data_IF_926071043959
#
_entry.id   IF_926071043959
#
_cell.length_a   1.000
_cell.length_b   1.000
_cell.length_c   1.000
_cell.angle_alpha   90.00
_cell.angle_beta   90.00
_cell.angle_gamma   90.00
#
_symmetry.space_group_name_H-M   'P 1'
#
loop_
_entity.id
_entity.type
_entity.pdbx_description
1 polymer ?
#
# COMPACT_ATOMS: atom_id res chain seq x y z
N UNK A 1 -35.64 54.07 -34.40
CA UNK A 1 -34.71 54.21 -32.94
C UNK A 1 -35.31 53.47 -31.56
N UNK A 2 -34.06 52.66 -31.17
CA UNK A 2 -34.29 52.11 -30.01
C UNK A 2 -35.19 50.49 -30.46
N UNK A 3 -33.99 49.44 -30.40
CA UNK A 3 -33.79 48.21 -30.19
C UNK A 3 -34.69 47.57 -28.49
N UNK A 4 -34.52 46.44 -28.85
CA UNK A 4 -35.22 45.79 -27.17
C UNK A 4 -33.79 43.99 -27.55
N UNK A 5 -32.99 44.43 -26.92
CA UNK A 5 -32.17 43.56 -26.49
C UNK A 5 -32.55 41.95 -25.88
N UNK A 6 -31.54 41.19 -26.81
CA UNK A 6 -31.45 39.85 -26.66
C UNK A 6 -30.79 39.41 -25.04
N UNK A 7 -31.48 38.55 -24.10
CA UNK A 7 -30.82 38.46 -22.79
C UNK A 7 -30.99 37.18 -22.37
N UNK A 8 -31.50 35.97 -23.23
CA UNK A 8 -31.51 34.77 -22.83
C UNK A 8 -30.40 33.63 -23.35
N UNK A 9 -29.56 34.16 -23.68
CA UNK A 9 -28.31 33.07 -24.58
C UNK A 9 -27.14 32.92 -23.40
N UNK A 10 -27.07 34.04 -22.20
CA UNK A 10 -25.55 33.75 -21.42
C UNK A 10 -25.72 33.33 -20.00
N UNK A 11 -27.31 32.48 -19.89
CA UNK A 11 -27.03 31.86 -18.16
C UNK A 11 -26.98 30.12 -18.73
N UNK A 12 -26.72 29.85 -19.56
CA UNK A 12 -26.51 28.18 -19.84
C UNK A 12 -25.47 27.58 -20.19
N UNK A 13 -24.79 28.54 -20.94
CA UNK A 13 -22.78 28.64 -20.89
C UNK A 13 -22.18 28.41 -19.81
N UNK A 14 -22.67 29.40 -18.61
CA UNK A 14 -22.24 29.44 -17.43
C UNK A 14 -22.32 27.64 -17.00
N UNK A 15 -22.99 26.95 -16.58
CA UNK A 15 -23.54 25.61 -16.07
C UNK A 15 -22.67 24.85 -16.74
N UNK A 16 -22.88 25.16 -17.92
CA UNK A 16 -21.92 23.70 -19.24
C UNK A 16 -20.44 23.77 -18.29
N UNK A 17 -19.97 25.23 -18.18
CA UNK A 17 -18.39 25.22 -18.08
C UNK A 17 -18.21 25.07 -16.29
N UNK A 18 -19.21 24.42 -15.87
CA UNK A 18 -18.76 24.15 -14.02
C UNK A 18 -19.15 22.71 -13.89
N UNK A 19 -19.50 21.84 -15.02
CA UNK A 19 -19.52 20.30 -15.23
C UNK A 19 -18.65 19.92 -15.73
N UNK A 20 -17.78 20.42 -16.73
CA UNK A 20 -16.23 20.47 -17.31
C UNK A 20 -15.23 20.11 -16.13
N UNK A 21 -15.37 20.90 -15.23
CA UNK A 21 -14.22 21.25 -14.15
C UNK A 21 -14.35 19.83 -13.09
N UNK A 22 -15.74 19.32 -13.11
CA UNK A 22 -15.51 18.40 -12.53
C UNK A 22 -15.07 17.00 -12.57
N UNK A 23 -13.98 16.94 -14.30
CA UNK A 23 -13.65 15.74 -14.87
C UNK A 23 -12.48 15.38 -14.89
N UNK A 24 -11.50 16.47 -15.04
CA UNK A 24 -10.17 16.12 -15.05
C UNK A 24 -10.01 15.06 -14.16
N UNK A 25 -10.06 13.96 -14.29
CA UNK A 25 -9.68 13.04 -13.44
C UNK A 25 -8.43 12.98 -14.16
N UNK A 26 -7.00 13.38 -13.26
CA UNK A 26 -6.14 13.70 -13.91
C UNK A 26 -4.99 12.03 -13.95
N UNK A 27 -5.00 11.60 -14.89
CA UNK A 27 -3.95 10.09 -15.45
C UNK A 27 -3.37 9.87 -14.21
N UNK A 28 -3.53 9.09 -13.17
CA UNK A 28 -2.87 8.61 -12.05
C UNK A 28 -1.79 7.91 -12.09
N UNK A 29 -0.46 7.71 -12.29
CA UNK A 29 0.22 6.73 -12.48
C UNK A 29 -0.64 5.68 -12.12
N UNK A 30 -0.56 4.18 -12.75
CA UNK A 30 -1.37 3.40 -12.42
C UNK A 30 0.09 2.80 -11.54
N UNK A 31 -0.65 2.43 -10.75
CA UNK A 31 0.66 1.33 -9.45
C UNK A 31 0.20 0.65 -9.02
N UNK A 32 1.06 -0.95 -8.90
CA UNK A 32 0.76 -2.37 -8.66
C UNK A 32 1.93 -2.33 -7.41
N UNK A 33 1.60 -3.01 -6.24
CA UNK A 33 2.06 -2.99 -5.13
C UNK A 33 1.87 -5.06 -4.86
N UNK A 34 3.23 -5.59 -5.23
CA UNK A 34 2.92 -6.86 -4.74
C UNK A 34 3.30 -7.50 -3.28
N UNK A 35 2.11 -7.98 -2.65
CA UNK A 35 2.50 -8.46 -1.39
C UNK A 35 2.44 -10.04 -1.17
N UNK A 36 3.75 -10.43 -0.36
CA UNK A 36 4.33 -11.96 0.02
C UNK A 36 3.73 -12.30 0.94
N UNK A 37 3.43 -13.33 0.91
CA UNK A 37 2.59 -13.86 2.35
C UNK A 37 2.86 -15.29 2.38
N UNK A 38 2.62 -16.31 3.23
CA UNK A 38 2.45 -17.74 3.73
C UNK A 38 1.43 -18.19 3.87
N UNK A 39 0.19 -16.89 3.86
CA UNK A 39 -1.40 -17.58 4.42
C UNK A 39 -1.97 -17.62 3.28
N UNK A 40 -1.43 -19.21 2.07
CA UNK A 40 -2.10 -19.32 1.15
C UNK A 40 -3.65 -19.92 1.00
N UNK A 41 -4.12 -20.24 2.80
CA UNK A 41 -5.54 -20.54 2.95
C UNK A 41 -6.22 -19.52 3.11
N UNK A 42 -5.98 -18.19 3.36
CA UNK A 42 -6.66 -17.06 3.76
C UNK A 42 -6.43 -15.93 2.70
N UNK A 43 -5.99 -16.54 1.00
CA UNK A 43 -6.21 -15.62 0.11
C UNK A 43 -7.02 -15.09 -0.24
N UNK A 44 -8.78 -15.39 -0.27
CA UNK A 44 -9.51 -14.89 -0.28
C UNK A 44 -10.00 -13.48 0.86
N UNK A 45 -9.33 -13.90 1.49
CA UNK A 45 -9.67 -13.32 2.65
C UNK A 45 -8.56 -11.48 2.58
N UNK A 46 -7.13 -12.11 2.00
CA UNK A 46 -6.61 -10.79 1.83
C UNK A 46 -6.82 -10.22 0.66
N UNK A 47 -7.59 -10.79 0.00
CA UNK A 47 -7.97 -10.47 -1.15
C UNK A 47 -8.96 -9.33 -1.26
N UNK A 48 -10.12 -9.45 -0.07
CA UNK A 48 -10.73 -8.39 0.40
C UNK A 48 -10.60 -7.34 1.08
N UNK A 49 -9.06 -7.72 1.78
CA UNK A 49 -8.98 -6.47 2.62
C UNK A 49 -8.14 -5.50 1.32
N UNK A 50 -7.69 -6.08 0.40
CA UNK A 50 -7.34 -5.40 -0.93
C UNK A 50 -8.17 -4.68 -1.51
N UNK A 51 -9.46 -5.26 -1.90
CA UNK A 51 -10.47 -4.73 -2.54
C UNK A 51 -10.44 -2.91 -2.04
N UNK A 52 -11.12 -3.48 -0.38
CA UNK A 52 -11.11 -2.13 -0.13
C UNK A 52 -10.22 -1.14 0.28
N UNK A 53 -9.03 -1.73 -0.20
CA UNK A 53 -7.64 -0.51 0.17
C UNK A 53 -8.11 -0.13 -1.30
N UNK A 54 -7.86 -0.93 -2.32
CA UNK A 54 -7.79 -0.57 -3.54
C UNK A 54 -9.26 0.51 -4.20
N UNK A 55 -10.56 0.14 -3.80
CA UNK A 55 -11.71 1.49 -3.71
C UNK A 55 -11.19 2.46 -3.15
N UNK A 56 -10.31 2.60 -2.21
CA UNK A 56 -10.02 4.23 -1.33
C UNK A 56 -8.72 4.32 -1.85
N UNK A 57 -8.39 4.11 -2.88
CA UNK A 57 -6.85 4.24 -3.20
C UNK A 57 -6.81 4.33 -4.71
N UNK A 58 -7.48 4.69 -5.42
CA UNK A 58 -7.61 4.80 -6.95
C UNK A 58 -6.62 4.91 -7.64
N UNK A 59 -6.28 4.20 -8.74
CA UNK A 59 -5.34 3.90 -9.63
C UNK A 59 -4.01 3.02 -8.67
N UNK A 60 -4.34 2.14 -7.49
CA UNK A 60 -3.60 1.42 -6.86
C UNK A 60 -4.18 -0.28 -7.15
N UNK A 61 -3.27 -1.00 -7.38
CA UNK A 61 -3.40 -1.83 -7.31
C UNK A 61 -2.65 -2.93 -6.76
N UNK A 62 -3.49 -3.87 -6.21
CA UNK A 62 -2.35 -4.81 -5.37
C UNK A 62 -2.38 -6.16 -5.92
N UNK A 63 -1.25 -6.57 -5.87
CA UNK A 63 -1.13 -7.95 -6.56
C UNK A 63 -0.69 -9.58 -5.14
N UNK A 64 -1.81 -10.09 -4.75
CA UNK A 64 -1.10 -11.00 -3.19
C UNK A 64 -0.69 -12.39 -4.13
N UNK A 65 0.44 -12.21 -3.19
CA UNK A 65 1.13 -13.67 -3.95
C UNK A 65 1.45 -14.87 -2.59
N UNK A 66 0.97 -15.49 -2.18
CA UNK A 66 0.82 -16.41 -1.49
C UNK A 66 2.07 -17.71 -1.67
N UNK A 67 2.94 -18.18 -1.08
CA UNK A 67 3.58 -18.99 -1.42
C UNK A 67 3.70 -19.81 -0.04
N UNK A 68 3.78 -21.29 -0.11
CA UNK A 68 3.47 -22.48 0.87
C UNK A 68 4.75 -21.82 1.70
N UNK A 69 4.25 -22.70 3.00
CA UNK A 69 4.52 -21.77 4.11
C UNK A 69 5.83 -22.34 4.78
N UNK A 70 6.28 -23.73 4.10
CA UNK A 70 7.52 -24.63 4.49
C UNK A 70 8.89 -23.76 3.39
N UNK A 71 8.10 -23.10 2.49
CA UNK A 71 9.34 -22.71 1.23
C UNK A 71 9.32 -21.36 1.59
N UNK A 72 8.17 -20.21 2.50
CA UNK A 72 8.35 -18.69 1.97
C UNK A 72 9.41 -18.64 2.48
N UNK A 73 10.05 -18.66 3.63
CA UNK A 73 11.29 -17.72 4.31
C UNK A 73 12.70 -17.95 3.31
N UNK A 74 13.03 -19.04 2.58
CA UNK A 74 13.55 -19.17 1.38
C UNK A 74 13.38 -18.86 0.08
N UNK A 75 12.45 -18.67 -0.70
CA UNK A 75 11.63 -17.39 -1.36
C UNK A 75 11.95 -16.33 -0.79
N UNK A 76 11.34 -15.77 0.52
CA UNK A 76 11.41 -13.92 0.65
C UNK A 76 12.74 -14.09 0.21
N UNK A 77 13.93 -15.07 0.89
CA UNK A 77 15.44 -14.10 1.39
C UNK A 77 16.22 -13.78 0.23
N UNK A 78 15.56 -14.82 -1.26
CA UNK A 78 16.22 -14.68 -2.18
C UNK A 78 15.08 -13.39 -3.19
N UNK A 79 13.93 -13.61 -2.65
CA UNK A 79 12.87 -12.26 -3.69
C UNK A 79 14.39 -10.97 -3.38
N UNK A 80 14.08 -10.95 -1.88
CA UNK A 80 14.76 -9.81 -1.37
C UNK A 80 16.20 -9.15 -2.34
N UNK A 81 16.61 -10.30 -2.95
CA UNK A 81 18.13 -9.78 -2.78
C UNK A 81 18.22 -9.40 -4.65
N UNK A 82 17.12 -9.90 -5.51
CA UNK A 82 16.92 -9.67 -6.87
C UNK A 82 15.72 -8.25 -7.03
N UNK A 83 15.96 -8.19 -8.32
CA UNK A 83 15.24 -6.85 -9.10
C UNK A 83 13.52 -7.35 -8.70
N UNK A 84 13.32 -8.43 -8.33
CA UNK A 84 11.72 -8.70 -8.58
C UNK A 84 11.36 -9.43 -7.09
N UNK A 85 11.25 -8.99 -5.84
CA UNK A 85 11.05 -9.32 -4.31
C UNK A 85 9.74 -8.43 -4.66
N UNK A 86 8.62 -8.69 -3.23
CA UNK A 86 7.82 -7.89 -2.90
C UNK A 86 8.15 -6.96 -2.38
N UNK A 87 7.25 -5.51 -2.62
CA UNK A 87 6.90 -4.18 -2.36
C UNK A 87 6.63 -4.42 -0.59
N UNK A 88 5.90 -5.28 -0.02
CA UNK A 88 5.53 -5.83 0.84
C UNK A 88 5.26 -7.48 1.37
N UNK A 89 6.09 -7.33 2.60
CA UNK A 89 6.27 -8.90 2.52
C UNK A 89 5.82 -9.30 4.22
N UNK A 90 4.85 -10.58 4.17
CA UNK A 90 4.30 -11.03 5.55
C UNK A 90 6.12 -11.02 6.47
N UNK A 91 6.43 -10.18 7.41
CA UNK A 91 7.48 -11.21 8.33
C UNK A 91 6.91 -12.10 9.24
N UNK A 92 8.49 -12.98 9.44
CA UNK A 92 8.22 -13.58 11.24
C UNK A 92 8.98 -12.88 12.32
N UNK A 93 8.19 -12.92 13.55
CA UNK A 93 8.48 -12.02 14.05
C UNK A 93 9.76 -12.14 15.19
N UNK A 94 10.41 -11.51 15.85
CA UNK A 94 11.34 -12.27 17.13
C UNK A 94 12.28 -12.18 16.01
N UNK A 95 12.96 -13.36 16.31
CA UNK A 95 14.37 -13.86 16.03
C UNK A 95 13.94 -14.33 14.44
N UNK A 96 13.52 -14.15 14.12
CA UNK A 96 12.80 -14.34 12.30
C UNK A 96 12.84 -13.37 11.42
N UNK A 97 13.14 -12.17 12.00
CA UNK A 97 12.85 -10.94 11.12
C UNK A 97 14.52 -10.43 10.66
N UNK A 98 15.16 -11.15 11.98
CA UNK A 98 16.29 -10.50 12.35
C UNK A 98 17.40 -10.48 10.75
N UNK A 99 17.27 -11.99 9.99
CA UNK A 99 18.57 -12.06 9.37
C UNK A 99 18.37 -11.54 8.01
N UNK A 100 16.80 -10.94 7.85
CA UNK A 100 16.44 -9.81 6.59
C UNK A 100 17.10 -8.35 7.28
N UNK A 101 16.98 -7.94 8.46
CA UNK A 101 17.33 -6.59 8.89
C UNK A 101 18.58 -6.34 9.06
N UNK A 102 19.44 -7.26 9.64
CA UNK A 102 21.13 -7.43 9.58
C UNK A 102 21.34 -7.59 8.31
N UNK A 103 20.89 -8.24 6.49
CA UNK A 103 21.14 -8.02 5.46
C UNK A 103 21.20 -6.72 5.24
N UNK A 104 20.09 -5.84 5.40
CA UNK A 104 19.76 -4.55 4.99
C UNK A 104 18.54 -4.51 4.61
N UNK A 105 17.69 -5.40 4.36
CA UNK A 105 16.86 -5.90 2.96
C UNK A 105 15.49 -5.48 3.78
N UNK A 106 15.33 -4.72 4.66
CA UNK A 106 14.20 -4.01 4.75
C UNK A 106 14.51 -2.79 5.29
N UNK A 107 12.83 -1.62 4.86
CA UNK A 107 13.10 -0.40 5.23
C UNK A 107 12.77 -0.17 6.64
N UNK A 108 13.79 0.39 7.32
CA UNK A 108 12.63 0.72 8.46
C UNK A 108 11.58 1.79 8.65
N UNK A 109 10.61 1.50 9.58
CA UNK A 109 9.68 2.38 9.25
C UNK A 109 9.13 3.55 10.46
N UNK A 110 10.38 3.67 11.43
CA UNK A 110 10.47 4.86 12.27
C UNK A 110 10.18 6.47 11.56
N UNK A 111 9.32 6.81 11.72
CA UNK A 111 8.35 7.75 11.43
C UNK A 111 8.00 7.83 9.91
N UNK A 112 8.01 6.65 9.29
CA UNK A 112 7.05 6.56 7.98
C UNK A 112 5.70 6.28 8.09
N UNK A 113 5.33 4.93 8.84
CA UNK A 113 4.31 4.95 9.62
C UNK A 113 3.86 5.37 10.88
N UNK A 114 2.78 5.39 11.32
CA UNK A 114 2.16 5.76 12.56
C UNK A 114 1.95 4.06 13.42
N UNK A 115 3.25 4.05 14.27
CA UNK A 115 2.92 2.96 15.16
C UNK A 115 2.34 3.12 16.38
N UNK A 116 2.03 4.31 17.24
CA UNK A 116 1.39 4.74 18.21
C UNK A 116 0.64 3.79 19.01
N UNK A 117 -0.61 2.99 18.10
CA UNK A 117 -1.67 2.43 17.85
C UNK A 117 -0.94 0.72 19.14
N UNK A 118 0.21 0.75 18.58
CA UNK A 118 0.70 -0.78 18.83
C UNK A 118 1.59 -0.57 20.82
N UNK A 119 1.14 -1.79 21.33
CA UNK A 119 2.48 -1.53 22.75
C UNK A 119 3.93 -2.09 22.50
N UNK A 120 4.98 -1.41 23.33
CA UNK A 120 6.28 -1.95 23.24
C UNK A 120 6.77 -2.97 23.10
N UNK A 121 5.47 -4.17 23.59
CA UNK A 121 5.67 -5.55 23.94
C UNK A 121 5.88 -6.15 22.72
N UNK A 122 4.16 -5.66 21.60
CA UNK A 122 4.57 -5.60 20.23
C UNK A 122 5.20 -5.32 19.16
N UNK A 123 5.59 -4.37 19.46
CA UNK A 123 6.45 -3.91 18.50
C UNK A 123 7.98 -4.66 18.65
N UNK A 124 8.34 -5.30 19.25
CA UNK A 124 9.21 -5.69 19.63
C UNK A 124 9.78 -7.48 18.49
N UNK A 125 8.56 -7.47 18.63
CA UNK A 125 8.50 -8.69 17.30
C UNK A 125 9.11 -8.04 15.94
N UNK A 126 9.00 -6.75 15.60
CA UNK A 126 10.12 -6.34 14.24
C UNK A 126 10.71 -5.26 14.72
N UNK A 127 11.42 -5.12 15.63
CA UNK A 127 12.30 -4.33 16.50
C UNK A 127 14.06 -5.16 15.80
N UNK A 128 14.29 -4.17 15.39
CA UNK A 128 16.44 -4.89 14.81
C UNK A 128 16.64 -4.88 16.41
N UNK A 129 17.22 -6.03 16.32
CA UNK A 129 18.46 -6.13 17.70
C UNK A 129 19.49 -4.86 17.63
N UNK A 130 19.92 -4.47 16.63
CA UNK A 130 21.54 -3.85 16.75
C UNK A 130 21.28 -2.12 17.03
N UNK A 131 20.12 -2.16 16.02
CA UNK A 131 19.80 -0.58 15.91
C UNK A 131 18.46 0.24 16.80
N UNK A 132 17.72 -0.96 16.61
CA UNK A 132 16.79 -0.88 17.85
C UNK A 132 15.40 -0.09 16.90
N UNK A 133 15.62 -0.42 15.67
CA UNK A 133 14.46 0.23 14.28
C UNK A 133 13.07 -0.49 14.32
N UNK A 134 12.07 0.03 13.69
CA UNK A 134 11.11 -0.72 13.65
C UNK A 134 10.94 -1.15 12.41
N UNK A 135 10.71 -2.58 12.13
CA UNK A 135 10.86 -2.89 10.14
C UNK A 135 9.48 -3.67 9.70
N UNK A 136 8.36 -3.38 10.58
CA UNK A 136 7.44 -4.09 10.60
C UNK A 136 6.13 -3.90 10.94
N UNK A 137 5.16 -3.04 11.07
CA UNK A 137 3.84 -3.05 11.08
C UNK A 137 2.87 -4.51 11.83
N UNK A 138 3.14 -4.62 13.33
CA UNK A 138 2.48 -5.84 14.08
C UNK A 138 1.30 -6.47 13.29
N UNK A 139 1.15 -7.43 12.40
CA UNK A 139 -0.57 -7.98 12.25
C UNK A 139 -1.02 -9.69 12.78
N UNK A 140 -2.02 -9.50 13.72
CA UNK A 140 -2.26 -10.59 13.99
C UNK A 140 -3.49 -10.43 15.00
#
# INVERSE_FOLDING_TARGET
MKSRTRFAATSLLAVLLLALVGSLALAQDEVTLTVWSWRTEDEDAYNEIFDVYEAANPGVTVEFVPFVATDYNNILATGLTGEGGPDVAQLRAYGGVQALIEAGQLLPLDGEVDLSGFTDAILKGATGREDGHIYGVPFG
#
